data_IF_776175100861
#
_entry.id   IF_776175100861
#
_cell.length_a   1.000
_cell.length_b   1.000
_cell.length_c   1.000
_cell.angle_alpha   90.00
_cell.angle_beta   90.00
_cell.angle_gamma   90.00
#
_symmetry.space_group_name_H-M   'P 1'
#
loop_
_entity.id
_entity.type
_entity.pdbx_description
1 polymer ?
#
# COMPACT_ATOMS: atom_id res chain seq x y z
N UNK A 1 18.75 5.91 17.12
CA UNK A 1 16.94 5.31 17.50
C UNK A 1 16.08 5.90 17.24
N UNK A 2 15.95 6.52 16.05
CA UNK A 2 14.82 7.64 15.03
C UNK A 2 13.63 6.90 15.45
N UNK A 3 12.59 7.23 16.09
CA UNK A 3 11.18 7.13 16.66
C UNK A 3 11.12 7.79 14.91
N UNK A 4 10.18 7.23 14.02
CA UNK A 4 9.64 7.72 13.17
C UNK A 4 8.27 7.81 13.99
N UNK A 5 7.90 9.48 13.89
CA UNK A 5 6.64 10.25 14.25
C UNK A 5 5.65 9.73 13.57
N UNK A 6 5.17 8.29 13.71
CA UNK A 6 3.62 7.92 13.41
C UNK A 6 2.79 9.20 13.00
N UNK A 7 2.47 9.55 11.64
CA UNK A 7 1.69 11.01 11.24
C UNK A 7 -0.11 10.41 11.67
N UNK A 8 -0.25 10.04 12.95
CA UNK A 8 -2.00 9.52 12.93
C UNK A 8 -2.94 10.23 11.97
N UNK A 9 -2.68 11.39 11.20
CA UNK A 9 -3.42 11.52 10.24
C UNK A 9 -3.05 11.48 8.53
N UNK A 10 -2.12 10.86 8.80
CA UNK A 10 -1.67 10.30 7.50
C UNK A 10 -2.63 8.52 6.84
N UNK A 11 -2.66 8.51 5.79
CA UNK A 11 -3.33 7.17 5.45
C UNK A 11 -2.27 5.89 5.59
N UNK A 12 -2.52 4.85 5.45
CA UNK A 12 -2.13 3.84 5.86
C UNK A 12 -1.94 3.20 4.01
N UNK A 13 -0.86 2.31 4.22
CA UNK A 13 -0.49 1.64 3.12
C UNK A 13 0.49 0.94 3.03
N UNK A 14 -0.34 -0.97 2.62
CA UNK A 14 0.70 -1.45 2.33
C UNK A 14 0.63 -2.33 1.02
N UNK A 15 1.67 -2.94 0.66
CA UNK A 15 1.93 -3.28 -0.35
C UNK A 15 2.31 -5.29 -0.59
N UNK A 16 1.77 -5.57 -1.41
CA UNK A 16 2.75 -7.21 -1.54
C UNK A 16 3.84 -7.22 -1.78
N UNK A 17 5.02 -7.66 -1.10
CA UNK A 17 6.72 -6.68 -1.57
C UNK A 17 7.20 -8.54 -1.86
N UNK A 18 6.57 -9.16 -2.32
CA UNK A 18 6.99 -10.66 -2.77
C UNK A 18 8.20 -10.66 -3.85
N UNK A 19 8.80 -11.90 -4.58
CA UNK A 19 9.62 -11.92 -5.54
C UNK A 19 9.70 -11.76 -7.18
N UNK A 20 8.22 -11.80 -7.18
CA UNK A 20 8.41 -11.06 -8.71
C UNK A 20 8.54 -8.93 -9.46
N UNK A 21 8.88 -9.26 -10.15
CA UNK A 21 8.48 -7.78 -10.49
C UNK A 21 7.53 -6.71 -10.35
N UNK A 22 6.19 -7.11 -10.14
CA UNK A 22 5.48 -7.02 -9.97
C UNK A 22 4.60 -6.36 -8.35
N UNK A 23 5.59 -7.21 -7.65
CA UNK A 23 5.69 -7.25 -6.11
C UNK A 23 6.56 -6.24 -6.13
N UNK A 24 8.23 -6.06 -6.87
CA UNK A 24 9.10 -5.42 -6.73
C UNK A 24 8.36 -3.41 -6.94
N UNK A 25 7.91 -3.69 -7.90
CA UNK A 25 7.14 -2.11 -8.25
C UNK A 25 6.06 -2.14 -7.00
N UNK A 26 5.41 -2.58 -6.60
CA UNK A 26 4.11 -2.74 -5.77
C UNK A 26 5.01 -2.10 -4.59
N UNK A 27 6.57 -2.77 -4.12
CA UNK A 27 7.03 -2.46 -2.94
C UNK A 27 7.36 -1.10 -3.07
N UNK A 28 8.23 -1.11 -3.80
CA UNK A 28 8.53 0.77 -4.42
C UNK A 28 8.00 1.22 -4.38
N UNK A 29 6.52 1.66 -4.71
CA UNK A 29 5.58 2.39 -4.73
C UNK A 29 5.44 2.96 -3.12
N UNK A 30 4.50 1.98 -2.76
CA UNK A 30 4.66 1.81 -1.43
C UNK A 30 5.48 2.58 -0.26
N UNK A 31 6.25 2.46 -0.53
CA UNK A 31 8.21 2.80 -0.23
C UNK A 31 8.26 4.37 -0.36
N UNK A 32 8.00 4.77 -1.99
CA UNK A 32 7.95 5.88 -2.09
C UNK A 32 6.92 6.73 -1.76
N UNK A 33 5.61 6.74 -1.78
CA UNK A 33 4.88 7.45 -0.76
C UNK A 33 5.09 7.53 0.89
N UNK A 34 5.33 6.52 1.40
CA UNK A 34 6.00 6.68 3.00
C UNK A 34 7.21 7.45 2.88
N UNK A 35 8.15 7.97 1.53
CA UNK A 35 9.33 8.68 1.84
C UNK A 35 8.58 10.09 1.84
N UNK A 36 8.13 10.61 0.66
CA UNK A 36 7.10 11.90 0.17
C UNK A 36 6.46 11.81 1.26
N UNK A 37 6.00 11.12 2.30
CA UNK A 37 5.28 11.85 3.82
C UNK A 37 3.56 11.86 3.02
N UNK A 38 3.31 11.11 1.99
CA UNK A 38 1.94 11.35 1.34
C UNK A 38 0.90 10.10 2.37
N UNK A 39 1.60 9.33 2.71
CA UNK A 39 1.29 7.95 3.75
C UNK A 39 1.99 7.37 4.71
N UNK A 40 1.44 6.47 5.78
CA UNK A 40 2.42 5.58 6.17
C UNK A 40 2.95 4.05 6.05
N UNK A 41 4.01 3.65 5.74
CA UNK A 41 3.60 2.32 5.31
C UNK A 41 3.91 1.48 6.08
N UNK A 42 3.03 0.37 6.19
CA UNK A 42 3.04 -0.74 7.64
C UNK A 42 3.23 -1.90 7.26
N UNK A 43 4.08 -2.49 7.76
CA UNK A 43 4.28 -4.18 7.30
C UNK A 43 3.46 -5.39 7.11
N UNK A 44 3.19 -5.72 6.12
CA UNK A 44 1.78 -6.78 5.95
C UNK A 44 2.33 -8.13 5.86
N UNK A 45 3.23 -8.07 6.47
CA UNK A 45 3.19 -9.84 6.47
C UNK A 45 3.75 -9.81 8.69
N UNK A 46 3.95 -8.82 8.71
CA UNK A 46 3.54 -8.57 10.35
C UNK A 46 1.91 -8.64 10.72
N UNK A 47 1.16 -7.95 9.91
CA UNK A 47 -0.49 -7.98 9.80
C UNK A 47 -0.60 -9.50 9.55
N UNK A 48 -0.13 -10.60 8.73
CA UNK A 48 -0.35 -11.40 8.61
C UNK A 48 0.38 -12.90 9.76
N UNK A 49 1.22 -12.21 10.83
CA UNK A 49 1.66 -12.85 11.44
C UNK A 49 1.13 -12.55 13.21
N UNK A 50 0.39 -11.46 13.16
CA UNK A 50 -0.28 -11.06 13.86
C UNK A 50 0.59 -10.15 15.11
N UNK A 51 1.80 -9.60 14.47
CA UNK A 51 2.25 -8.74 15.66
C UNK A 51 1.60 -7.33 16.08
N UNK A 52 1.35 -7.76 17.48
CA UNK A 52 0.65 -6.54 18.48
C UNK A 52 0.82 -4.99 17.72
N UNK A 53 1.96 -4.89 17.84
CA UNK A 53 2.24 -3.56 17.41
C UNK A 53 1.90 -3.31 15.75
N UNK A 54 2.05 -3.98 14.94
CA UNK A 54 2.17 -3.83 13.61
C UNK A 54 0.17 -4.18 13.58
N UNK A 55 -0.52 -4.77 14.38
CA UNK A 55 -2.29 -4.72 14.79
C UNK A 55 -2.74 -3.62 15.07
N UNK A 56 -2.28 -3.08 15.94
CA UNK A 56 -2.41 -1.72 16.28
C UNK A 56 -2.64 -0.28 15.66
N UNK A 57 -1.59 -0.49 14.70
CA UNK A 57 -1.29 0.20 13.09
C UNK A 57 -2.14 -0.06 12.86
N UNK A 58 -2.82 -1.00 12.12
CA UNK A 58 -3.56 -1.59 10.82
C UNK A 58 -5.22 -1.27 11.79
N UNK A 59 -5.44 -1.37 12.95
CA UNK A 59 -6.62 -1.36 13.36
C UNK A 59 -7.05 0.20 14.25
N UNK A 60 -5.80 0.98 13.80
CA UNK A 60 -5.94 2.65 14.43
C UNK A 60 -7.28 3.58 13.73
N UNK A 61 -8.07 3.21 12.98
CA UNK A 61 -9.00 3.74 12.13
C UNK A 61 -8.27 4.86 10.88
N UNK A 62 -7.01 4.92 10.52
CA UNK A 62 -6.97 5.68 9.43
C UNK A 62 -7.16 4.58 8.36
N UNK A 63 -7.41 5.49 6.86
CA UNK A 63 -7.85 4.85 6.13
C UNK A 63 -6.55 4.21 5.32
N UNK A 64 -7.21 3.04 4.79
CA UNK A 64 -6.16 2.40 4.50
C UNK A 64 -5.93 2.16 2.82
N UNK A 65 -4.75 2.39 2.52
CA UNK A 65 -4.61 1.74 0.82
C UNK A 65 -3.80 0.85 0.87
N UNK A 66 -4.22 -0.48 0.00
CA UNK A 66 -4.04 -1.86 -0.38
C UNK A 66 -3.02 -1.51 -1.66
N UNK A 67 -1.91 -2.16 -1.75
CA UNK A 67 -1.01 -2.14 -3.58
C UNK A 67 -0.64 -3.58 -3.54
N UNK A 68 -1.54 -4.54 -4.20
CA UNK A 68 -0.79 -5.67 -5.18
C UNK A 68 -0.50 -5.47 -6.28
N UNK A 69 0.50 -6.49 -6.82
CA UNK A 69 1.07 -6.55 -7.92
C UNK A 69 -0.03 -7.86 -8.77
N UNK A 70 -0.46 -8.27 -8.39
CA UNK A 70 -1.66 -9.01 -8.99
C UNK A 70 -2.59 -9.73 -8.44
N UNK A 71 -3.59 -10.02 -9.58
CA UNK A 71 -4.64 -10.84 -8.50
C UNK A 71 -4.36 -11.91 -7.67
N UNK A 72 -3.52 -12.38 -7.77
CA UNK A 72 -3.43 -13.32 -5.86
C UNK A 72 -3.74 -12.23 -4.85
N UNK A 73 -3.53 -10.64 -4.82
CA UNK A 73 -3.81 -9.73 -4.27
C UNK A 73 -3.52 -10.57 -2.63
N UNK A 74 -2.14 -10.58 -2.32
CA UNK A 74 -1.95 -11.23 -1.14
C UNK A 74 -1.50 -10.31 0.06
N UNK A 75 -1.70 -9.00 -0.39
CA UNK A 75 -1.48 -7.77 0.94
C UNK A 75 -3.12 -7.89 1.08
N UNK A 76 -3.42 -7.43 0.17
CA UNK A 76 -5.45 -7.71 0.74
C UNK A 76 -5.77 -8.53 1.69
N UNK A 77 -5.62 -9.80 1.26
CA UNK A 77 -5.99 -11.17 1.98
C UNK A 77 -5.36 -11.30 3.05
N UNK A 78 -4.06 -10.56 3.74
CA UNK A 78 -3.19 -10.48 4.64
C UNK A 78 -4.24 -9.68 6.01
N UNK A 79 -4.91 -8.83 5.34
CA UNK A 79 -5.93 -7.67 5.94
C UNK A 79 -7.11 -8.47 6.83
N UNK A 80 -7.43 -8.67 5.28
CA UNK A 80 -9.01 -9.65 5.46
C UNK A 80 -8.99 -10.81 6.63
N UNK A 81 -7.57 -11.61 6.22
CA UNK A 81 -7.57 -12.57 7.35
C UNK A 81 -7.64 -11.96 8.68
N UNK A 82 -7.54 -10.67 8.95
CA UNK A 82 -7.14 -10.17 10.37
C UNK A 82 -8.65 -9.24 10.62
N UNK A 83 -9.77 -9.52 9.61
CA UNK A 83 -10.90 -8.63 9.63
C UNK A 83 -10.67 -7.17 9.32
N UNK A 84 -9.70 -6.99 8.77
CA UNK A 84 -9.01 -5.17 7.99
C UNK A 84 -9.70 -5.23 6.84
N UNK A 85 -10.61 -4.61 6.54
CA UNK A 85 -10.99 -4.16 5.28
C UNK A 85 -10.72 -2.35 4.63
N UNK A 86 -9.28 -2.76 3.70
CA UNK A 86 -9.01 -1.56 2.85
C UNK A 86 -10.30 -0.57 2.32
N UNK A 87 -9.90 0.91 2.40
CA UNK A 87 -10.42 1.96 1.86
C UNK A 87 -10.39 1.60 0.41
N UNK A 88 -9.02 1.36 -0.12
CA UNK A 88 -8.75 1.35 -1.86
C UNK A 88 -7.89 0.45 -1.85
N UNK A 89 -7.83 -0.62 -2.92
CA UNK A 89 -7.54 -1.49 -3.07
C UNK A 89 -6.62 -1.33 -5.02
N UNK A 90 -5.29 -1.72 -5.28
CA UNK A 90 -5.05 -1.36 -6.99
C UNK A 90 -4.08 -2.71 -7.08
N UNK A 91 -4.76 -2.81 -8.19
CA UNK A 91 -3.79 -4.03 -8.79
C UNK A 91 -2.99 -3.85 -9.45
N UNK A 92 -1.51 -3.69 -9.33
CA UNK A 92 -0.53 -2.62 -10.43
C UNK A 92 -0.88 -3.64 -12.05
N UNK A 93 -0.77 -4.95 -12.20
CA UNK A 93 -0.97 -5.42 -13.58
C UNK A 93 -1.91 -5.41 -14.72
N UNK A 94 -3.25 -4.38 -13.45
CA UNK A 94 -4.42 -3.38 -14.58
C UNK A 94 -3.83 -2.35 -14.82
N UNK A 95 -2.63 -1.92 -14.22
CA UNK A 95 -2.05 -0.72 -14.96
C UNK A 95 -1.46 -0.60 -15.54
N UNK A 96 -0.34 -1.84 -15.73
CA UNK A 96 0.52 -2.01 -16.32
C UNK A 96 0.67 -3.31 -17.04
N UNK A 97 1.03 -3.31 -17.80
CA UNK A 97 1.06 -4.80 -19.36
C UNK A 97 2.42 -5.78 -19.12
N UNK A 98 3.03 -4.67 -18.45
CA UNK A 98 4.77 -5.02 -18.36
C UNK A 98 4.98 -6.22 -17.73
N UNK A 99 4.08 -6.46 -16.58
CA UNK A 99 4.77 -7.13 -15.62
C UNK A 99 4.57 -8.85 -16.03
N UNK A 100 5.84 -9.26 -15.44
CA UNK A 100 6.45 -10.48 -15.75
C UNK A 100 7.30 -11.22 -14.69
N UNK A 101 7.35 -12.35 -14.53
CA UNK A 101 8.10 -13.02 -13.36
C UNK A 101 9.45 -13.22 -13.85
N UNK A 102 10.71 -13.58 -12.82
CA UNK A 102 12.07 -13.56 -13.45
C UNK A 102 12.61 -12.47 -13.96
N UNK A 103 12.08 -10.92 -13.75
CA UNK A 103 12.87 -9.58 -14.21
C UNK A 103 12.98 -9.13 -13.52
N UNK A 104 13.88 -8.12 -13.36
CA UNK A 104 14.11 -6.78 -12.60
C UNK A 104 12.67 -5.66 -13.20
N UNK A 105 12.42 -4.73 -12.64
CA UNK A 105 10.82 -4.09 -12.86
C UNK A 105 12.52 -2.27 -13.40
N UNK A 106 11.08 -1.99 -14.57
CA UNK A 106 11.60 -0.37 -15.15
C UNK A 106 11.35 0.34 -14.36
N UNK A 107 12.64 1.44 -14.47
CA UNK A 107 11.92 2.22 -13.22
C UNK A 107 11.28 3.68 -13.90
N UNK A 108 11.09 3.68 -14.97
CA UNK A 108 10.37 4.55 -15.61
C UNK A 108 8.71 3.79 -15.42
N UNK A 109 8.76 3.27 -15.80
CA UNK A 109 7.17 2.20 -15.83
C UNK A 109 6.87 2.48 -14.35
N UNK A 110 7.65 2.18 -13.16
CA UNK A 110 7.48 2.63 -11.18
C UNK A 110 6.98 4.55 -11.43
N UNK A 111 7.92 4.84 -12.34
CA UNK A 111 7.38 6.56 -11.48
C UNK A 111 5.92 6.89 -12.73
N UNK A 112 6.02 6.21 -13.67
CA UNK A 112 4.30 6.93 -14.13
C UNK A 112 3.52 5.92 -13.35
N UNK A 113 3.61 4.55 -12.49
CA UNK A 113 2.35 4.02 -12.04
C UNK A 113 2.39 4.78 -10.69
N UNK A 114 3.70 5.65 -10.12
CA UNK A 114 3.67 6.42 -9.06
C UNK A 114 2.33 7.20 -8.97
N UNK A 115 2.94 8.35 -10.48
CA UNK A 115 1.77 9.46 -10.77
C UNK A 115 0.19 8.76 -10.43
N UNK A 116 -0.31 7.54 -10.45
CA UNK A 116 -1.60 7.06 -11.00
C UNK A 116 -2.11 6.36 -9.16
N UNK A 117 -0.71 5.89 -8.75
CA UNK A 117 -0.69 5.95 -7.03
C UNK A 117 -1.41 7.26 -6.29
N UNK A 118 -0.45 8.20 -6.67
CA UNK A 118 -0.90 9.58 -6.05
C UNK A 118 -2.13 10.00 -6.34
N UNK A 119 -2.68 10.02 -7.61
CA UNK A 119 -3.88 10.96 -7.67
C UNK A 119 -5.15 9.63 -7.07
N UNK A 120 -5.00 7.90 -6.66
CA UNK A 120 -5.80 7.45 -6.16
C UNK A 120 -5.75 7.76 -4.83
N UNK A 121 -4.49 8.30 -4.57
CA UNK A 121 -4.35 8.01 -2.70
C UNK A 121 -5.17 9.71 -1.88
N UNK A 122 -5.17 10.40 -3.37
CA UNK A 122 -5.80 11.96 -3.21
C UNK A 122 -7.28 12.23 -3.38
N UNK A 123 -8.10 10.83 -4.07
CA UNK A 123 -8.84 11.18 -4.32
C UNK A 123 -9.39 10.08 -3.14
N UNK A 124 -9.08 9.36 -2.46
CA UNK A 124 -8.99 8.31 -0.99
C UNK A 124 -9.63 9.38 -0.29
N UNK A 125 -8.44 10.39 0.04
CA UNK A 125 -8.42 11.38 0.99
C UNK A 125 -10.02 12.40 0.89
N UNK A 126 -9.87 12.80 -0.41
CA UNK A 126 -11.15 13.57 -0.53
C UNK A 126 -12.07 13.13 -0.12
N UNK A 127 -12.61 11.79 -0.30
CA UNK A 127 -13.83 10.83 0.47
C UNK A 127 -13.71 10.92 1.97
N UNK A 128 -13.09 11.08 2.32
CA UNK A 128 -12.69 10.69 3.65
C UNK A 128 -13.55 12.42 4.46
N UNK A 129 -12.73 13.21 4.33
CA UNK A 129 -13.12 14.35 4.47
C UNK A 129 -14.59 15.20 4.01
N UNK A 130 -14.92 14.44 3.02
CA UNK A 130 -16.74 14.65 3.21
C UNK A 130 -17.78 13.90 3.62
N UNK A 131 -17.37 13.23 4.87
CA UNK A 131 -18.04 11.86 5.36
C UNK A 131 -18.58 13.08 6.69
N UNK A 132 -18.23 14.50 7.12
CA UNK A 132 -17.68 15.08 8.63
C UNK A 132 -18.65 16.24 8.35
N UNK A 133 -19.60 16.89 7.34
CA UNK A 133 -20.69 17.44 7.32
C UNK A 133 -22.21 17.17 7.24
#
# INVERSE_FOLDING_TARGET
MLLRVSHPERPLVYACSGCSNAAQITNYLAVKLDRMGLAEMACVTGVAAGISHVMRIARSGRPIMVLDGCHLACARQCLENQDIVPDRHLIMTRLSPQMRYHKDYDPTEAERLAEHVVLALAEMRSVATGQHA
#
